data_IF_867898182098
#
_entry.id   IF_867898182098
#
_cell.length_a   1.000
_cell.length_b   1.000
_cell.length_c   1.000
_cell.angle_alpha   90.00
_cell.angle_beta   90.00
_cell.angle_gamma   90.00
#
_symmetry.space_group_name_H-M   'P 1'
#
loop_
_entity.id
_entity.type
_entity.pdbx_description
1 polymer ?
#
# COMPACT_ATOMS: atom_id res chain seq x y z
N UNK A 1 20.70 -3.11 -1.56
CA UNK A 1 20.19 -4.50 -0.64
C UNK A 1 19.74 -5.31 -1.94
N UNK A 2 20.23 -6.85 -1.11
CA UNK A 2 19.96 -8.11 -1.88
C UNK A 2 18.53 -7.88 -1.84
N UNK A 3 18.16 -8.02 -3.48
CA UNK A 3 17.00 -8.01 -3.85
C UNK A 3 15.78 -9.15 -3.68
N UNK A 4 16.64 -10.00 -3.44
CA UNK A 4 15.41 -11.41 -2.79
C UNK A 4 15.41 -11.27 -1.18
N UNK A 5 16.41 -10.85 -0.65
CA UNK A 5 16.05 -10.61 0.99
C UNK A 5 15.12 -9.52 1.33
N UNK A 6 15.71 -7.92 0.21
CA UNK A 6 14.32 -7.07 0.84
C UNK A 6 12.69 -7.68 0.09
N UNK A 7 12.63 -8.44 -1.01
CA UNK A 7 11.66 -8.93 -1.51
C UNK A 7 10.77 -9.84 -0.63
N UNK A 8 11.65 -11.01 -0.05
CA UNK A 8 11.37 -12.29 1.27
C UNK A 8 10.78 -10.97 2.45
N UNK A 9 11.32 -10.33 2.78
CA UNK A 9 11.16 -9.10 3.92
C UNK A 9 9.65 -8.75 3.88
N UNK A 10 9.38 -8.28 2.82
CA UNK A 10 7.86 -7.92 2.30
C UNK A 10 7.09 -8.76 1.93
N UNK A 11 7.17 -9.63 1.66
CA UNK A 11 6.43 -11.15 1.52
C UNK A 11 6.07 -11.55 3.08
N UNK A 12 6.78 -11.29 3.36
CA UNK A 12 6.96 -12.03 5.23
C UNK A 12 6.13 -11.16 6.05
N UNK A 13 6.16 -10.06 5.74
CA UNK A 13 5.10 -8.74 6.51
C UNK A 13 4.22 -8.80 6.23
N UNK A 14 4.04 -8.96 4.93
CA UNK A 14 2.57 -9.19 4.64
C UNK A 14 1.69 -9.84 4.80
N UNK A 15 2.61 -11.37 5.19
CA UNK A 15 2.06 -13.16 5.30
C UNK A 15 1.15 -12.47 7.39
N UNK A 16 1.80 -11.79 7.64
CA UNK A 16 1.60 -11.23 9.32
C UNK A 16 0.71 -10.36 9.35
N UNK A 17 0.38 -9.46 8.84
CA UNK A 17 -1.02 -8.91 8.06
C UNK A 17 -2.16 -9.64 8.23
N UNK A 18 -1.66 -10.67 6.93
CA UNK A 18 -2.75 -11.71 6.81
C UNK A 18 -3.09 -12.70 7.84
N UNK A 19 -2.18 -13.20 8.51
CA UNK A 19 -2.56 -13.90 9.65
C UNK A 19 -3.17 -13.25 11.14
N UNK A 20 -3.15 -11.84 10.97
CA UNK A 20 -3.63 -10.90 11.97
C UNK A 20 -5.20 -10.63 11.34
N UNK A 21 -5.55 -10.72 10.46
CA UNK A 21 -6.72 -10.30 9.42
C UNK A 21 -8.16 -10.64 10.64
N UNK A 22 -8.12 -11.63 11.52
CA UNK A 22 -9.62 -12.65 12.46
C UNK A 22 -8.89 -11.27 13.69
N UNK A 23 -7.85 -10.77 14.03
CA UNK A 23 -7.53 -10.30 15.24
C UNK A 23 -7.81 -8.62 15.18
N UNK A 24 -8.79 -8.02 15.46
CA UNK A 24 -9.17 -6.28 15.24
C UNK A 24 -8.07 -5.72 15.86
N UNK A 25 -7.73 -6.14 16.95
CA UNK A 25 -6.98 -5.22 17.87
C UNK A 25 -5.00 -5.27 17.18
N UNK A 26 -4.87 -6.08 16.82
CA UNK A 26 -3.07 -6.04 16.97
C UNK A 26 -2.97 -5.10 14.85
N UNK A 27 -4.27 -6.29 14.34
CA UNK A 27 -4.43 -5.88 12.54
C UNK A 27 -4.10 -4.52 12.21
N UNK A 28 -4.83 -3.55 13.04
CA UNK A 28 -4.61 -2.18 12.20
C UNK A 28 -3.03 -1.71 12.79
N UNK A 29 -2.49 -1.96 13.80
CA UNK A 29 -1.02 -1.32 13.62
C UNK A 29 -0.41 -2.03 12.81
N UNK A 30 -0.95 -3.63 12.93
CA UNK A 30 0.34 -4.02 11.49
C UNK A 30 -0.03 -3.52 10.47
N UNK A 31 -1.27 -3.40 10.46
CA UNK A 31 -0.96 -3.16 8.51
C UNK A 31 -0.29 -1.61 8.73
N UNK A 32 -0.87 -0.69 9.19
CA UNK A 32 0.06 0.87 9.52
C UNK A 32 1.53 0.84 9.27
N UNK A 33 2.06 -0.43 9.69
CA UNK A 33 3.23 -0.60 10.08
C UNK A 33 3.85 -1.10 8.34
N UNK A 34 3.08 -1.92 7.94
CA UNK A 34 3.24 -2.64 6.86
C UNK A 34 3.30 -1.61 5.72
N UNK A 35 2.44 -1.31 5.30
CA UNK A 35 1.88 -0.11 4.65
C UNK A 35 2.97 0.93 4.70
N UNK A 36 3.42 1.23 5.82
CA UNK A 36 4.78 2.20 5.32
C UNK A 36 6.06 1.81 4.85
N UNK A 37 5.77 0.35 5.34
CA UNK A 37 7.22 -0.20 4.86
C UNK A 37 7.56 -0.56 3.62
N UNK A 38 6.25 -1.04 2.70
CA UNK A 38 5.99 -1.66 1.66
C UNK A 38 5.45 -0.73 0.20
N UNK A 39 4.95 0.78 0.72
CA UNK A 39 4.66 1.84 -0.12
C UNK A 39 6.08 3.05 0.73
N UNK A 40 6.76 2.94 1.02
CA UNK A 40 7.90 3.94 1.35
C UNK A 40 8.63 4.11 -0.54
N UNK A 41 8.97 6.00 -0.14
CA UNK A 41 8.65 6.45 -1.07
C UNK A 41 10.29 5.79 -1.85
N UNK A 42 11.28 5.32 -1.21
CA UNK A 42 12.41 4.75 -1.82
C UNK A 42 11.46 3.13 -2.55
N UNK A 43 10.93 2.72 -2.61
CA UNK A 43 10.25 1.11 -3.23
C UNK A 43 9.38 1.61 -4.29
N UNK A 44 8.60 3.34 -4.26
CA UNK A 44 7.50 3.25 -5.03
C UNK A 44 8.20 4.10 -6.34
N UNK A 45 9.53 4.62 -5.86
CA UNK A 45 10.40 5.08 -7.32
C UNK A 45 11.25 4.32 -8.26
N UNK A 46 11.17 2.44 -7.44
CA UNK A 46 11.69 1.91 -8.25
C UNK A 46 10.93 1.47 -9.25
N UNK A 47 11.40 1.37 -11.03
CA UNK A 47 11.12 0.98 -12.24
C UNK A 47 11.65 -0.70 -12.10
N UNK A 48 10.36 -1.64 -13.05
CA UNK A 48 10.49 -3.17 -13.20
C UNK A 48 12.01 -2.89 -14.15
N UNK A 49 12.37 -2.09 -14.68
CA UNK A 49 13.97 -2.19 -15.07
C UNK A 49 15.14 -2.58 -14.00
N UNK A 50 14.81 -2.02 -12.83
CA UNK A 50 15.71 -1.36 -11.81
C UNK A 50 15.65 -2.34 -11.12
N UNK A 51 14.48 -3.24 -10.30
CA UNK A 51 13.81 -4.07 -9.74
C UNK A 51 12.92 -5.08 -9.45
N UNK A 52 12.94 -5.84 -10.92
CA UNK A 52 11.81 -6.44 -11.00
C UNK A 52 11.13 -7.38 -10.25
N UNK A 53 11.60 -7.99 -9.29
CA UNK A 53 10.75 -8.71 -8.17
C UNK A 53 10.50 -7.74 -7.22
N UNK A 54 10.95 -6.56 -6.72
CA UNK A 54 10.48 -6.03 -5.98
C UNK A 54 8.75 -5.42 -6.35
N UNK A 55 8.78 -5.20 -7.35
CA UNK A 55 8.08 -4.32 -8.32
C UNK A 55 6.46 -5.06 -8.42
N UNK A 56 7.23 -6.60 -8.73
CA UNK A 56 5.95 -7.47 -8.90
C UNK A 56 5.76 -8.25 -7.92
N UNK A 57 6.34 -7.87 -6.61
CA UNK A 57 5.95 -8.33 -4.96
C UNK A 57 5.00 -7.05 -4.57
N UNK A 58 5.51 -5.74 -4.86
CA UNK A 58 4.42 -4.89 -4.59
C UNK A 58 2.98 -4.85 -5.58
N UNK A 59 3.39 -4.98 -6.59
CA UNK A 59 1.49 -4.84 -7.45
C UNK A 59 0.91 -6.64 -7.05
N UNK A 60 1.53 -7.28 -6.85
CA UNK A 60 0.94 -8.44 -6.14
C UNK A 60 0.00 -7.95 -4.80
N UNK A 61 0.93 -7.63 -3.82
CA UNK A 61 0.40 -7.13 -2.92
C UNK A 61 -0.50 -6.08 -2.75
N UNK A 62 -0.41 -5.34 -3.67
CA UNK A 62 -1.34 -3.73 -3.24
C UNK A 62 -2.70 -4.66 -3.94
N UNK A 63 -2.48 -5.68 -5.22
CA UNK A 63 -4.13 -6.64 -5.31
C UNK A 63 -4.43 -7.20 -4.21
N UNK A 64 -4.04 -8.13 -3.58
CA UNK A 64 -4.08 -8.71 -2.12
C UNK A 64 -4.95 -7.77 -1.52
N UNK A 65 -4.14 -6.33 -0.85
CA UNK A 65 -4.90 -5.16 0.06
C UNK A 65 -5.95 -4.81 -0.80
N UNK A 66 -5.87 -4.48 -2.34
CA UNK A 66 -7.50 -4.28 -2.23
C UNK A 66 -8.23 -5.23 -2.14
N UNK A 67 -8.33 -6.28 -2.33
CA UNK A 67 -8.89 -7.61 -1.96
C UNK A 67 -9.92 -7.37 -0.39
N UNK A 68 -8.55 -7.50 0.37
CA UNK A 68 -8.87 -7.17 1.93
C UNK A 68 -9.57 -5.97 1.92
N UNK A 69 -9.34 -5.09 1.49
CA UNK A 69 -10.65 -3.24 1.63
C UNK A 69 -11.73 -3.81 1.22
N UNK A 70 -11.78 -5.07 0.30
CA UNK A 70 -13.61 -5.16 -0.46
C UNK A 70 -14.12 -5.75 1.07
N UNK A 71 -13.30 -6.70 1.58
CA UNK A 71 -14.37 -7.09 3.07
C UNK A 71 -14.02 -6.49 4.04
N UNK A 72 -13.14 -5.75 4.23
CA UNK A 72 -12.53 -4.68 5.50
C UNK A 72 -12.71 -3.58 5.14
N UNK A 73 -13.49 -2.75 5.89
CA UNK A 73 -14.04 -1.44 5.48
C UNK A 73 -12.82 -0.53 6.16
N UNK A 74 -12.10 0.45 5.73
CA UNK A 74 -10.58 0.91 6.32
C UNK A 74 -9.64 0.97 6.22
N UNK A 75 -9.22 -0.41 5.78
CA UNK A 75 -7.99 -0.96 5.28
C UNK A 75 -7.60 -0.11 3.76
N UNK A 76 -8.38 0.22 3.08
CA UNK A 76 -7.99 0.93 2.32
C UNK A 76 -7.70 2.40 2.71
N UNK A 77 -8.28 2.99 3.78
CA UNK A 77 -8.05 4.65 3.92
C UNK A 77 -6.77 4.57 4.67
N UNK A 78 -5.87 3.63 5.33
CA UNK A 78 -4.75 3.36 5.58
C UNK A 78 -3.70 3.27 4.84
N UNK A 79 -3.87 2.93 3.41
CA UNK A 79 -3.05 2.71 1.81
C UNK A 79 -3.21 4.40 1.49
N UNK A 80 -4.20 4.86 1.16
CA UNK A 80 -4.26 6.21 0.51
C UNK A 80 -3.71 7.17 1.29
N UNK A 81 -4.04 7.58 3.08
CA UNK A 81 -3.09 8.28 3.83
C UNK A 81 -1.99 8.11 3.62
N UNK A 82 -1.24 7.04 3.47
CA UNK A 82 0.09 7.13 3.89
C UNK A 82 0.99 7.81 2.57
N UNK A 83 0.19 6.94 1.59
CA UNK A 83 0.51 7.76 0.22
C UNK A 83 0.33 8.79 -0.35
N UNK A 84 -0.62 9.55 0.08
CA UNK A 84 -0.88 11.05 -0.04
C UNK A 84 0.16 11.51 1.19
N UNK A 85 0.58 11.54 2.36
CA UNK A 85 1.36 11.87 3.49
C UNK A 85 3.13 11.42 2.47
N UNK A 86 3.27 10.55 1.80
CA UNK A 86 4.48 10.33 1.02
C UNK A 86 4.29 11.27 -0.36
N UNK A 87 3.33 11.44 -1.07
CA UNK A 87 3.35 11.85 -2.19
C UNK A 87 3.30 13.90 -2.23
N UNK A 88 2.47 14.59 -1.19
CA UNK A 88 2.09 15.85 -0.99
C UNK A 88 3.24 16.53 -0.64
N UNK A 89 3.88 16.70 0.68
CA UNK A 89 5.41 17.69 1.22
C UNK A 89 5.84 17.14 -0.10
N UNK A 90 6.18 16.49 -0.89
CA UNK A 90 7.06 16.12 -2.16
C UNK A 90 7.08 17.48 -3.05
N UNK A 91 8.53 17.48 -4.12
CA UNK A 91 8.81 17.83 -4.99
C UNK A 91 7.75 17.70 -6.01
N UNK A 92 7.52 18.39 -6.66
CA UNK A 92 6.94 17.95 -8.78
C UNK A 92 7.46 16.77 -9.21
N UNK A 93 8.57 16.53 -8.97
CA UNK A 93 9.17 15.01 -9.15
C UNK A 93 8.50 13.65 -8.71
N UNK A 94 8.86 14.06 -6.92
CA UNK A 94 8.11 12.96 -6.23
C UNK A 94 7.00 12.90 -6.42
N UNK A 95 5.72 13.87 -6.51
CA UNK A 95 4.21 13.91 -7.31
C UNK A 95 4.15 13.20 -8.33
N UNK A 96 4.85 12.84 -9.19
CA UNK A 96 4.89 12.84 -10.85
C UNK A 96 5.17 11.31 -10.52
N UNK A 97 5.86 10.69 -9.49
CA UNK A 97 5.70 9.27 -9.30
C UNK A 97 4.11 8.60 -8.85
N UNK A 98 3.17 9.44 -8.30
CA UNK A 98 1.91 9.04 -8.12
C UNK A 98 1.25 8.57 -9.16
N UNK A 99 1.37 9.21 -10.69
CA UNK A 99 1.31 8.71 -11.73
C UNK A 99 1.27 7.34 -12.16
N UNK A 100 2.32 6.98 -11.75
CA UNK A 100 2.91 5.36 -11.71
C UNK A 100 1.72 4.66 -10.75
N UNK A 101 1.07 4.82 -10.37
CA UNK A 101 0.17 4.08 -9.01
C UNK A 101 -1.27 4.55 -9.08
N UNK A 102 -1.67 5.04 -10.22
CA UNK A 102 -2.93 5.33 -10.85
C UNK A 102 -4.26 4.61 -10.34
N UNK A 103 -3.76 2.98 -10.09
CA UNK A 103 -4.52 2.20 -9.59
C UNK A 103 -5.07 2.22 -8.23
N UNK A 104 -4.06 2.65 -7.40
CA UNK A 104 -4.21 3.14 -6.11
C UNK A 104 -5.17 4.33 -6.17
N UNK A 105 -4.87 5.27 -7.04
CA UNK A 105 -6.38 6.82 -7.03
C UNK A 105 -7.24 6.34 -7.45
N UNK A 106 -7.07 5.70 -8.35
CA UNK A 106 -8.36 4.88 -8.82
C UNK A 106 -9.03 4.34 -8.02
N UNK A 107 -8.59 3.60 -7.15
CA UNK A 107 -9.50 2.57 -6.56
C UNK A 107 -9.77 3.53 -5.06
N UNK A 108 -8.88 4.23 -4.55
CA UNK A 108 -9.57 5.31 -3.85
C UNK A 108 -10.66 6.18 -4.28
N UNK A 109 -11.29 6.41 -5.64
CA UNK A 109 -12.00 6.91 -6.19
C UNK A 109 -13.22 6.45 -5.73
N UNK A 110 -13.49 4.76 -5.82
CA UNK A 110 -14.08 3.89 -5.35
C UNK A 110 -14.68 3.75 -4.34
N UNK A 111 -13.54 3.28 -3.08
CA UNK A 111 -13.31 2.70 -2.19
C UNK A 111 -13.50 4.14 -0.82
N UNK A 112 -12.77 4.89 -1.29
CA UNK A 112 -12.35 6.59 -0.32
C UNK A 112 -14.15 6.88 0.42
N UNK A 113 -13.48 7.30 0.81
CA UNK A 113 -14.61 7.83 2.30
C UNK A 113 -16.03 8.40 1.30
N UNK A 114 -16.74 6.71 1.27
CA UNK A 114 -18.54 7.54 0.95
C UNK A 114 -18.80 8.41 2.13
N UNK A 115 -18.47 9.80 2.14
CA UNK A 115 -19.72 10.35 2.85
C UNK A 115 -20.92 9.74 2.73
N UNK A 116 -21.14 8.91 3.71
CA UNK A 116 -22.48 8.54 3.68
C UNK A 116 -23.38 9.63 3.86
N UNK A 117 -24.19 10.18 3.55
CA UNK A 117 -24.67 11.57 3.47
C UNK A 117 -26.34 11.10 3.91
N UNK A 118 -26.07 10.82 5.38
CA UNK A 118 -27.26 9.92 6.65
C UNK A 118 -26.14 11.06 7.88
N UNK A 119 -26.57 12.24 7.55
CA UNK A 119 -26.55 12.79 8.95
C UNK A 119 -27.69 14.27 8.59
#
# INVERSE_FOLDING_TARGET
>A
CDESLCTEAICASWKVVQALSTNPHDFWSTLQGFVRLAFHQGLLQLTEEQNPRITACIQQILTELMELAQVRSGVFNVLIQHCCETWLPSSDSVFSTALLHLDILTEACVYGPVFRRDQ
#
